data_IF_796196283889
#
_entry.id   IF_796196283889
#
_cell.length_a   1.000
_cell.length_b   1.000
_cell.length_c   1.000
_cell.angle_alpha   90.00
_cell.angle_beta   90.00
_cell.angle_gamma   90.00
#
_symmetry.space_group_name_H-M   'P 1'
#
loop_
_entity.id
_entity.type
_entity.pdbx_description
1 polymer ?
#
# COMPACT_ATOMS: atom_id res chain seq x y z
N UNK A 1 9.06 7.78 -9.83
CA UNK A 1 9.22 7.30 -8.62
C UNK A 1 8.23 6.58 -8.44
N UNK A 2 8.20 4.92 -8.44
CA UNK A 2 7.14 3.92 -8.65
C UNK A 2 7.72 3.00 -7.92
N UNK A 3 8.29 3.03 -7.08
CA UNK A 3 8.50 1.41 -6.20
C UNK A 3 7.62 0.58 -5.15
N UNK A 4 6.32 0.89 -4.97
CA UNK A 4 6.31 0.03 -3.70
C UNK A 4 5.22 -0.51 -4.19
N UNK A 5 5.01 -1.10 -5.36
CA UNK A 5 4.27 -2.17 -5.69
C UNK A 5 4.96 -3.55 -6.70
N UNK A 6 6.25 -3.18 -6.16
CA UNK A 6 7.37 -4.49 -6.59
C UNK A 6 7.25 -5.83 -5.79
N UNK A 7 7.70 -5.04 -4.36
CA UNK A 7 7.89 -5.94 -3.81
C UNK A 7 6.54 -7.30 -3.09
N UNK A 8 5.81 -6.92 -3.25
CA UNK A 8 4.39 -8.24 -3.30
C UNK A 8 4.70 -8.81 -3.90
N UNK A 9 4.51 -8.68 -5.32
CA UNK A 9 5.08 -9.71 -6.07
C UNK A 9 6.02 -10.92 -5.76
N UNK A 10 7.11 -9.62 -5.87
CA UNK A 10 8.75 -10.39 -5.94
C UNK A 10 8.93 -11.43 -4.65
N UNK A 11 7.94 -10.65 -3.33
CA UNK A 11 7.81 -11.72 -2.71
C UNK A 11 6.92 -12.84 -2.44
N UNK A 12 5.88 -12.85 -3.66
CA UNK A 12 4.91 -14.16 -3.37
C UNK A 12 5.79 -15.16 -4.31
N UNK A 13 6.87 -14.53 -5.50
CA UNK A 13 7.49 -15.22 -6.54
C UNK A 13 8.55 -15.96 -5.61
N UNK A 14 9.44 -15.37 -4.49
CA UNK A 14 10.25 -15.87 -3.54
C UNK A 14 9.66 -16.94 -2.92
N UNK A 15 8.27 -16.93 -2.58
CA UNK A 15 7.36 -17.95 -1.76
C UNK A 15 7.13 -18.95 -3.08
N UNK A 16 6.76 -18.82 -4.17
CA UNK A 16 6.50 -20.01 -4.96
C UNK A 16 7.93 -20.62 -5.52
N UNK A 17 9.17 -19.69 -5.34
CA UNK A 17 10.46 -20.79 -6.01
C UNK A 17 10.62 -21.52 -4.41
N UNK A 18 10.65 -20.95 -3.61
CA UNK A 18 10.62 -21.75 -2.29
C UNK A 18 10.29 -23.56 -2.22
N UNK A 19 8.68 -23.13 -2.18
CA UNK A 19 7.98 -24.29 -2.46
C UNK A 19 8.24 -24.83 -3.86
N UNK A 20 8.49 -24.67 -5.04
CA UNK A 20 8.55 -25.23 -5.78
C UNK A 20 10.40 -26.11 -5.83
N UNK A 21 11.28 -25.53 -5.02
CA UNK A 21 12.68 -25.86 -4.58
C UNK A 21 11.86 -26.96 -3.29
N UNK A 22 11.37 -26.62 -2.70
CA UNK A 22 10.97 -27.92 -1.40
C UNK A 22 10.28 -29.14 -2.08
N UNK A 23 9.19 -28.88 -3.14
CA UNK A 23 8.65 -30.22 -3.78
C UNK A 23 9.67 -30.66 -4.44
N UNK A 24 10.72 -30.25 -4.99
CA UNK A 24 11.59 -31.22 -5.73
C UNK A 24 12.70 -31.53 -4.86
N UNK A 25 13.01 -31.37 -3.52
CA UNK A 25 13.41 -31.95 -2.59
C UNK A 25 13.19 -32.97 -2.24
N UNK A 26 11.58 -32.84 -1.66
CA UNK A 26 10.67 -33.92 -1.44
C UNK A 26 10.78 -35.15 -1.97
N UNK A 27 10.58 -34.61 -3.50
CA UNK A 27 10.68 -35.89 -4.83
C UNK A 27 11.93 -36.65 -4.64
N UNK A 28 13.19 -36.02 -4.35
CA UNK A 28 14.09 -36.64 -4.30
C UNK A 28 14.57 -37.54 -3.19
N UNK A 29 13.98 -37.15 -1.56
CA UNK A 29 13.99 -38.00 -0.81
C UNK A 29 13.05 -39.23 -0.87
N UNK A 30 11.71 -38.52 -1.66
CA UNK A 30 10.83 -39.72 -1.69
C UNK A 30 11.75 -41.00 -2.86
N UNK A 31 12.95 -40.37 -4.05
CA UNK A 31 13.16 -41.50 -4.88
C UNK A 31 13.97 -41.90 -4.23
N UNK A 32 14.63 -41.62 -3.17
CA UNK A 32 15.94 -41.89 -2.38
C UNK A 32 15.62 -42.93 -1.23
N UNK A 33 14.07 -42.96 -1.04
CA UNK A 33 13.35 -43.82 -0.11
C UNK A 33 13.32 -44.79 -1.32
N UNK A 34 12.45 -45.08 -2.29
CA UNK A 34 12.21 -45.87 -3.40
C UNK A 34 13.63 -46.56 -3.46
N UNK A 35 14.53 -46.16 -3.91
CA UNK A 35 15.95 -46.65 -4.24
C UNK A 35 16.33 -47.61 -2.82
N UNK A 36 15.97 -46.95 -1.59
CA UNK A 36 16.52 -48.04 -0.66
C UNK A 36 15.84 -49.07 -0.31
N UNK A 37 14.15 -48.90 -0.46
CA UNK A 37 13.32 -50.06 -0.81
C UNK A 37 13.80 -51.09 -1.67
N UNK A 38 14.17 -50.57 -2.85
CA UNK A 38 14.53 -51.12 -3.88
C UNK A 38 16.06 -52.37 -3.47
N UNK A 39 16.41 -51.44 -3.01
CA UNK A 39 18.25 -52.30 -2.47
C UNK A 39 17.73 -53.38 -0.85
N UNK A 40 16.81 -53.32 -0.20
CA UNK A 40 16.40 -53.93 0.78
C UNK A 40 15.52 -54.94 0.52
N UNK A 41 14.81 -54.82 -0.92
CA UNK A 41 13.66 -56.09 -1.36
C UNK A 41 14.89 -57.09 -2.35
N UNK A 42 16.30 -56.16 -2.51
CA UNK A 42 17.09 -56.91 -3.21
C UNK A 42 18.04 -57.80 -2.39
N UNK A 43 18.38 -57.39 -1.34
CA UNK A 43 18.89 -57.98 -0.07
C UNK A 43 18.35 -59.12 0.81
N UNK A 44 16.91 -59.06 0.69
CA UNK A 44 15.97 -59.89 1.22
C UNK A 44 15.67 -61.17 0.14
N UNK A 45 15.54 -61.33 -1.12
CA UNK A 45 15.30 -61.63 -2.35
C UNK A 45 13.55 -61.89 -2.80
N UNK A 46 13.58 -60.57 -2.25
CA UNK A 46 11.90 -60.48 -2.37
C UNK A 46 11.35 -58.95 -3.60
N UNK A 47 10.70 -59.43 -4.14
CA UNK A 47 10.64 -58.57 -5.48
C UNK A 47 9.80 -57.23 -4.79
N UNK A 48 10.33 -55.45 -5.64
CA UNK A 48 9.21 -54.52 -5.40
C UNK A 48 8.30 -54.37 -5.03
N UNK A 49 7.42 -55.11 -6.25
CA UNK A 49 5.95 -55.07 -6.13
C UNK A 49 5.07 -55.88 -4.85
N UNK A 50 6.04 -56.67 -3.76
CA UNK A 50 5.62 -57.58 -3.01
C UNK A 50 6.17 -56.41 -1.56
N UNK A 51 6.56 -55.52 -1.92
CA UNK A 51 6.90 -54.71 -0.61
C UNK A 51 6.51 -53.40 -0.64
N UNK A 52 6.03 -52.89 -2.11
CA UNK A 52 5.42 -51.73 -1.80
C UNK A 52 3.93 -51.46 -1.83
N UNK A 53 3.48 -53.35 -2.32
CA UNK A 53 1.63 -52.86 -1.88
C UNK A 53 1.66 -53.01 -0.69
N UNK A 54 0.67 -52.61 0.04
CA UNK A 54 0.09 -53.06 1.54
C UNK A 54 -0.11 -54.18 1.54
N UNK A 55 0.34 -55.28 1.39
CA UNK A 55 0.30 -56.47 1.65
C UNK A 55 0.61 -56.96 3.15
N UNK A 56 -0.64 -56.61 3.86
CA UNK A 56 -0.60 -57.46 5.07
C UNK A 56 -0.22 -58.89 4.28
N UNK A 57 1.05 -59.53 4.92
CA UNK A 57 1.07 -60.78 4.22
C UNK A 57 -0.02 -61.95 3.84
N UNK A 58 -0.38 -62.10 2.42
CA UNK A 58 -0.97 -63.52 2.47
C UNK A 58 -0.64 -64.40 3.64
N UNK A 59 0.20 -64.57 3.89
CA UNK A 59 0.93 -65.38 5.37
C UNK A 59 0.11 -65.45 6.49
N UNK A 60 -0.73 -64.42 6.63
CA UNK A 60 -1.55 -64.26 7.47
C UNK A 60 -2.67 -63.98 7.50
N UNK A 61 -3.25 -64.43 6.20
CA UNK A 61 -4.93 -64.28 5.51
C UNK A 61 -5.37 -65.82 5.76
N UNK A 62 -4.66 -67.07 5.55
CA UNK A 62 -5.15 -68.15 5.34
C UNK A 62 -4.26 -69.54 6.25
N UNK A 63 -4.65 -69.81 7.43
CA UNK A 63 -4.39 -71.26 7.83
C UNK A 63 -2.67 -71.81 7.45
N UNK A 64 -1.59 -71.50 8.40
CA UNK A 64 -0.97 -72.29 8.77
C UNK A 64 -0.45 -71.73 10.43
N UNK A 65 -1.10 -71.84 11.16
CA UNK A 65 -1.01 -72.50 12.44
C UNK A 65 -0.21 -73.60 13.10
N UNK A 66 1.20 -73.94 12.60
CA UNK A 66 1.62 -75.18 13.03
C UNK A 66 3.19 -74.91 12.15
N UNK A 67 3.98 -74.27 13.09
CA UNK A 67 5.59 -74.42 13.16
C UNK A 67 6.05 -73.37 13.74
N UNK A 68 5.74 -72.07 13.89
CA UNK A 68 6.75 -71.53 14.40
C UNK A 68 6.19 -71.74 16.31
N UNK A 69 7.45 -71.68 17.17
CA UNK A 69 6.82 -71.83 18.50
C UNK A 69 6.12 -70.77 18.58
N UNK A 70 5.20 -70.17 19.75
CA UNK A 70 4.68 -69.14 20.20
C UNK A 70 5.84 -67.78 20.60
N UNK A 71 5.79 -67.03 20.32
CA UNK A 71 6.85 -65.68 20.72
C UNK A 71 7.59 -66.26 21.88
N UNK A 72 8.19 -66.45 22.04
CA UNK A 72 8.75 -65.91 23.43
C UNK A 72 8.80 -64.61 24.08
N UNK A 73 8.36 -64.19 25.63
CA UNK A 73 8.06 -63.39 26.29
C UNK A 73 9.30 -62.37 25.73
N UNK A 74 10.04 -62.56 25.85
CA UNK A 74 11.75 -62.00 25.44
C UNK A 74 11.11 -61.32 23.66
N UNK A 75 10.17 -61.97 22.74
CA UNK A 75 10.43 -61.46 21.79
C UNK A 75 9.13 -60.23 21.54
N UNK A 76 8.36 -60.88 22.41
CA UNK A 76 6.62 -60.55 22.44
C UNK A 76 7.67 -58.93 23.37
N UNK A 77 8.32 -58.77 24.27
CA UNK A 77 8.39 -57.66 24.92
C UNK A 77 9.58 -56.60 23.69
N UNK A 78 10.42 -56.93 23.22
CA UNK A 78 10.93 -56.47 21.98
C UNK A 78 10.18 -56.02 21.81
N UNK A 79 9.05 -56.78 20.50
CA UNK A 79 8.13 -55.61 19.69
C UNK A 79 7.19 -54.98 20.39
N UNK A 80 6.78 -55.27 21.71
CA UNK A 80 6.21 -54.32 22.52
C UNK A 80 7.30 -52.87 22.44
N UNK A 81 8.68 -53.04 22.86
CA UNK A 81 9.69 -51.86 23.04
C UNK A 81 9.26 -51.06 21.89
N UNK A 82 9.66 -51.86 20.57
CA UNK A 82 9.86 -51.22 19.22
C UNK A 82 8.42 -50.75 18.50
N UNK A 83 7.38 -50.63 19.05
CA UNK A 83 6.11 -50.22 19.53
C UNK A 83 6.32 -48.61 19.45
N UNK A 84 6.72 -48.75 20.73
CA UNK A 84 6.80 -48.24 22.34
C UNK A 84 7.60 -46.79 21.21
N UNK A 85 8.90 -47.17 21.18
CA UNK A 85 9.56 -46.51 20.40
C UNK A 85 9.20 -45.78 19.07
N UNK A 86 8.45 -46.23 17.99
CA UNK A 86 8.20 -45.93 17.42
C UNK A 86 6.28 -44.99 17.58
N UNK A 87 6.08 -45.00 18.33
CA UNK A 87 4.50 -44.18 19.05
C UNK A 87 5.59 -42.86 19.24
N UNK A 88 6.47 -42.84 20.46
CA UNK A 88 7.36 -41.98 20.92
C UNK A 88 8.19 -40.92 19.74
N UNK A 89 8.30 -41.96 18.78
CA UNK A 89 9.04 -40.59 17.65
C UNK A 89 8.13 -40.02 16.76
N UNK A 90 6.77 -40.72 16.45
CA UNK A 90 6.60 -40.22 15.86
C UNK A 90 5.04 -38.77 16.66
N UNK A 91 5.11 -38.98 18.15
CA UNK A 91 4.68 -37.49 18.68
C UNK A 91 5.49 -36.63 18.68
N UNK A 92 6.59 -37.14 18.95
CA UNK A 92 7.65 -35.97 18.94
C UNK A 92 7.95 -35.32 17.54
N UNK A 93 7.97 -35.72 16.50
CA UNK A 93 7.57 -35.57 15.07
C UNK A 93 6.44 -34.54 14.58
N UNK A 94 5.14 -35.08 15.28
CA UNK A 94 4.24 -34.43 15.32
C UNK A 94 4.23 -32.63 15.90
N UNK A 95 4.78 -33.51 17.60
CA UNK A 95 5.34 -32.17 18.22
C UNK A 95 5.40 -31.28 17.79
N UNK A 96 6.80 -31.20 16.86
CA UNK A 96 8.00 -30.46 15.90
C UNK A 96 7.08 -30.00 15.04
N UNK A 97 6.44 -30.69 14.03
CA UNK A 97 5.64 -29.66 13.62
C UNK A 97 4.58 -28.69 14.03
N UNK A 98 3.75 -29.02 15.19
CA UNK A 98 2.91 -28.24 15.57
C UNK A 98 3.48 -26.82 15.86
N UNK A 99 5.03 -26.93 16.54
CA UNK A 99 5.86 -25.99 17.22
C UNK A 99 5.90 -25.04 15.95
N UNK A 100 6.74 -25.95 14.87
CA UNK A 100 6.67 -25.35 13.26
C UNK A 100 5.64 -23.80 13.12
N UNK A 101 4.60 -24.86 13.07
CA UNK A 101 3.02 -24.15 12.62
C UNK A 101 3.15 -22.84 14.08
N UNK A 102 2.88 -22.91 15.05
CA UNK A 102 2.66 -21.70 15.87
C UNK A 102 3.91 -20.96 15.59
N UNK A 103 5.29 -21.07 15.61
CA UNK A 103 5.84 -20.49 15.26
C UNK A 103 5.84 -19.18 13.70
N UNK A 104 5.17 -19.83 12.93
CA UNK A 104 4.83 -19.49 11.50
C UNK A 104 4.22 -18.59 11.60
N UNK A 105 3.01 -19.08 12.29
CA UNK A 105 1.31 -18.27 12.59
C UNK A 105 2.12 -16.74 13.31
N UNK A 106 2.88 -16.76 14.59
CA UNK A 106 3.66 -16.02 15.21
C UNK A 106 3.97 -14.86 14.48
N UNK A 107 5.25 -15.43 13.71
CA UNK A 107 5.89 -14.58 12.62
C UNK A 107 4.71 -13.49 11.28
N UNK A 108 3.75 -14.63 10.91
CA UNK A 108 2.78 -14.01 10.36
C UNK A 108 1.87 -12.85 11.31
N UNK A 109 1.66 -12.73 12.56
CA UNK A 109 1.16 -12.04 12.24
C UNK A 109 2.07 -10.76 12.98
N UNK A 110 3.48 -10.79 13.23
CA UNK A 110 4.60 -10.24 13.44
C UNK A 110 4.29 -9.04 12.55
N UNK A 111 4.34 -9.95 11.06
CA UNK A 111 4.54 -9.11 9.52
C UNK A 111 3.20 -8.45 9.74
N UNK A 112 1.67 -8.87 9.99
CA UNK A 112 0.49 -8.11 9.85
C UNK A 112 1.29 -6.53 10.14
N UNK A 113 1.05 -6.93 11.71
CA UNK A 113 1.25 -5.36 12.38
C UNK A 113 2.55 -4.54 12.05
N UNK A 114 3.52 -4.90 11.69
CA UNK A 114 4.58 -3.80 11.12
C UNK A 114 4.03 -3.59 9.61
N UNK A 115 3.33 -4.00 8.75
CA UNK A 115 2.44 -3.54 7.41
C UNK A 115 1.37 -2.37 8.23
N UNK A 116 0.48 -3.14 8.98
CA UNK A 116 -0.07 -1.55 9.76
C UNK A 116 0.55 -0.27 10.18
N UNK A 117 1.64 -0.54 11.17
CA UNK A 117 2.50 0.41 11.81
C UNK A 117 3.11 1.16 10.39
N UNK A 118 3.48 0.58 9.10
CA UNK A 118 3.93 1.00 7.86
C UNK A 118 2.83 1.82 7.07
N UNK A 119 1.57 1.22 7.46
CA UNK A 119 0.41 2.02 6.18
C UNK A 119 0.02 3.01 7.20
N UNK A 120 -0.22 3.17 8.28
CA UNK A 120 -0.20 4.13 9.19
C UNK A 120 0.49 5.58 9.01
N UNK A 121 1.90 4.71 9.48
CA UNK A 121 3.14 5.88 9.27
C UNK A 121 2.67 6.98 7.73
N UNK A 122 2.84 6.11 6.54
CA UNK A 122 2.20 6.35 5.27
C UNK A 122 0.98 7.44 5.01
N UNK A 123 0.10 7.12 5.86
CA UNK A 123 -1.24 7.78 5.99
C UNK A 123 -1.18 9.42 6.50
N UNK A 124 -0.35 9.20 7.05
CA UNK A 124 -0.13 9.92 7.92
C UNK A 124 1.12 11.55 7.22
N UNK A 125 2.09 10.74 6.46
CA UNK A 125 2.97 11.68 5.77
C UNK A 125 2.22 12.08 4.72
N UNK A 126 1.26 11.25 4.00
CA UNK A 126 0.43 11.88 2.49
C UNK A 126 -0.44 12.51 3.13
N UNK A 127 -0.96 12.75 3.91
CA UNK A 127 -2.39 13.73 4.65
C UNK A 127 -1.05 14.70 4.51
N UNK A 128 -0.42 15.11 5.45
CA UNK A 128 0.36 16.62 6.05
C UNK A 128 1.18 16.76 4.59
N UNK A 129 1.53 16.00 3.40
CA UNK A 129 1.78 16.62 2.45
C UNK A 129 1.01 16.86 1.57
N UNK A 130 -0.69 16.39 1.55
CA UNK A 130 -1.36 16.67 1.02
C UNK A 130 -2.08 17.80 0.98
N UNK A 131 -2.34 18.33 2.35
CA UNK A 131 -2.39 19.29 3.06
C UNK A 131 -1.60 20.48 2.71
N UNK A 132 -0.31 20.51 3.19
CA UNK A 132 0.22 21.31 2.96
C UNK A 132 0.67 22.02 1.51
N UNK A 133 0.32 21.04 0.53
CA UNK A 133 0.36 21.65 -1.02
C UNK A 133 -0.33 22.01 -1.41
N UNK A 134 -1.96 21.94 -0.63
CA UNK A 134 -2.76 22.35 -1.28
C UNK A 134 -3.46 23.75 -0.70
N UNK A 135 -2.48 24.18 0.25
CA UNK A 135 -2.19 25.01 1.25
C UNK A 135 -1.80 26.20 0.57
N UNK A 136 -0.44 25.89 0.12
CA UNK A 136 0.90 26.24 -0.49
C UNK A 136 0.08 26.89 -1.72
N UNK A 137 -0.59 26.27 -2.37
CA UNK A 137 -1.03 26.16 -4.00
C UNK A 137 -2.38 27.84 -3.65
N UNK A 138 -2.94 27.83 -2.65
CA UNK A 138 -4.05 28.02 -2.64
C UNK A 138 -3.31 29.84 -2.35
N UNK A 139 -2.46 29.54 -1.30
CA UNK A 139 -1.56 30.95 -0.63
C UNK A 139 -0.90 31.61 -1.93
N UNK A 140 -0.16 31.32 -2.74
CA UNK A 140 0.17 31.24 -4.06
C UNK A 140 -0.77 32.45 -4.70
N UNK A 141 -1.63 31.20 -4.82
CA UNK A 141 -2.93 32.13 -5.63
C UNK A 141 -3.69 33.59 -5.44
N UNK A 142 -3.59 33.52 -3.72
CA UNK A 142 -3.89 34.48 -3.01
C UNK A 142 -2.96 35.66 -3.30
N UNK A 143 -2.15 35.52 -3.42
CA UNK A 143 -0.35 36.66 -3.35
C UNK A 143 -0.38 37.02 -4.84
N UNK A 144 -0.83 35.89 -5.60
CA UNK A 144 -0.84 36.61 -7.19
C UNK A 144 -2.12 37.96 -7.51
N UNK A 145 -3.44 37.35 -6.87
CA UNK A 145 -4.45 37.58 -7.16
C UNK A 145 -4.45 39.21 -6.52
N UNK A 146 -3.42 38.97 -5.22
CA UNK A 146 -3.64 40.48 -4.19
C UNK A 146 -2.69 41.61 -5.78
N UNK A 147 -1.18 40.82 -6.09
CA UNK A 147 -0.64 41.60 -6.73
C UNK A 147 -1.28 42.39 -7.75
N UNK A 148 -2.26 41.62 -8.76
CA UNK A 148 -3.15 41.84 -9.64
C UNK A 148 -4.05 43.07 -9.87
N UNK A 149 -4.51 42.63 -8.43
CA UNK A 149 -5.72 44.07 -8.20
C UNK A 149 -5.03 45.02 -7.50
N UNK A 150 -3.83 44.96 -6.64
CA UNK A 150 -2.62 46.03 -6.52
C UNK A 150 -2.47 47.13 -7.79
N UNK A 151 -2.09 46.19 -8.80
CA UNK A 151 -1.27 47.08 -9.69
C UNK A 151 -2.44 47.66 -10.49
N UNK A 152 -3.75 47.18 -11.03
CA UNK A 152 -4.96 47.25 -11.06
C UNK A 152 -5.36 48.71 -10.49
N UNK A 153 -4.85 48.67 -8.85
CA UNK A 153 -5.85 49.68 -8.23
C UNK A 153 -4.96 50.77 -8.32
N UNK A 154 -3.71 51.26 -9.08
CA UNK A 154 -2.34 51.32 -8.93
C UNK A 154 -2.89 51.86 -10.96
N UNK A 155 -3.22 51.46 -11.52
CA UNK A 155 -3.47 51.89 -12.81
C UNK A 155 -4.84 52.84 -12.93
N UNK A 156 -5.70 52.15 -12.28
CA UNK A 156 -6.88 53.25 -12.10
C UNK A 156 -6.58 54.11 -11.85
N UNK A 157 -5.80 54.79 -10.65
CA UNK A 157 -5.48 56.16 -9.53
C UNK A 157 -4.82 56.58 -11.05
N UNK A 158 -4.19 56.51 -11.82
CA UNK A 158 -3.25 56.79 -12.63
C UNK A 158 -3.99 57.40 -14.52
N UNK A 159 -5.14 56.43 -14.67
CA UNK A 159 -6.08 56.77 -15.57
C UNK A 159 -7.31 57.75 -15.00
N UNK A 160 -7.82 57.58 -13.81
CA UNK A 160 -8.50 58.84 -13.19
C UNK A 160 -7.82 59.94 -12.88
N UNK A 161 -6.29 60.25 -12.77
CA UNK A 161 -6.02 61.02 -12.85
C UNK A 161 -5.82 61.90 -13.74
N UNK A 162 -5.32 61.24 -14.64
CA UNK A 162 -5.40 61.67 -16.43
C UNK A 162 -7.06 62.30 -16.49
N UNK A 163 -7.70 62.09 -16.26
CA UNK A 163 -8.89 61.97 -16.99
C UNK A 163 -9.48 63.37 -16.18
N UNK A 164 -9.11 63.34 -15.05
CA UNK A 164 -9.44 65.15 -13.82
C UNK A 164 -8.17 66.20 -14.68
N UNK A 165 -7.19 65.85 -15.03
CA UNK A 165 -6.44 66.54 -15.49
C UNK A 165 -6.87 67.17 -17.28
N UNK A 166 -7.45 65.85 -17.61
CA UNK A 166 -8.20 66.77 -19.45
C UNK A 166 -9.56 67.52 -18.62
N UNK A 167 -10.03 67.01 -18.38
CA UNK A 167 -11.07 67.96 -17.71
C UNK A 167 -10.75 69.48 -17.45
N UNK A 168 -10.04 69.43 -16.54
CA UNK A 168 -9.38 70.94 -15.77
C UNK A 168 -8.93 71.82 -17.62
N UNK A 169 -8.28 70.68 -18.19
CA UNK A 169 -7.84 71.65 -19.40
C UNK A 169 -8.85 71.95 -20.12
N UNK A 170 -10.02 71.35 -20.36
CA UNK A 170 -11.10 71.51 -21.32
C UNK A 170 -11.52 72.62 -20.32
N UNK A 171 -12.21 72.40 -19.29
CA UNK A 171 -12.49 73.26 -18.16
C UNK A 171 -12.02 74.89 -18.43
N UNK A 172 -10.80 75.01 -18.80
CA UNK A 172 -9.86 76.10 -19.08
C UNK A 172 -10.15 76.94 -20.89
N UNK A 173 -10.57 75.87 -21.86
CA UNK A 173 -10.41 76.28 -22.93
C UNK A 173 -12.26 76.77 -23.47
N UNK A 174 -12.92 76.45 -21.90
CA UNK A 174 -13.96 77.06 -22.52
C UNK A 174 -14.00 78.07 -22.13
N UNK A 175 -14.89 79.51 -23.18
CA UNK A 175 -14.94 80.74 -22.53
C UNK A 175 -16.75 80.73 -22.26
N UNK A 176 -16.73 80.80 -20.93
CA UNK A 176 -17.34 80.97 -19.71
C UNK A 176 -18.22 81.85 -20.03
N UNK A 177 -18.00 82.95 -20.29
CA UNK A 177 -18.61 84.25 -20.24
C UNK A 177 -19.54 84.69 -22.21
N UNK A 178 -19.58 83.99 -22.51
CA UNK A 178 -20.45 83.23 -23.92
C UNK A 178 -21.70 82.48 -23.63
N UNK A 179 -21.31 81.66 -22.56
CA UNK A 179 -22.47 80.34 -22.41
C UNK A 179 -23.30 81.61 -21.49
N UNK A 180 -24.50 81.64 -21.68
CA UNK A 180 -26.13 82.51 -21.28
C UNK A 180 -26.47 81.19 -20.17
N UNK A 181 -25.99 82.40 -18.20
CA UNK A 181 -25.70 81.59 -17.60
C UNK A 181 -27.58 81.42 -16.89
N UNK A 182 -28.08 81.42 -17.71
CA UNK A 182 -30.21 80.89 -17.20
C UNK A 182 -29.96 80.04 -17.98
N UNK A 183 -29.20 79.50 -18.95
CA UNK A 183 -29.88 78.04 -19.73
C UNK A 183 -29.63 76.62 -18.37
N UNK A 184 -30.96 76.13 -18.93
CA UNK A 184 -30.75 75.03 -18.27
C UNK A 184 -29.94 74.12 -18.28
N UNK A 185 -28.67 73.98 -19.10
CA UNK A 185 -27.83 72.99 -19.34
C UNK A 185 -26.19 73.76 -18.85
N UNK A 186 -26.49 74.61 -18.71
CA UNK A 186 -25.46 75.72 -17.54
C UNK A 186 -26.07 75.16 -16.11
N UNK A 187 -27.40 75.30 -15.41
CA UNK A 187 -27.40 75.06 -13.98
C UNK A 187 -27.07 73.79 -13.85
N UNK A 188 -27.58 72.56 -14.74
CA UNK A 188 -27.28 70.99 -14.59
C UNK A 188 -25.88 70.98 -14.80
N UNK A 189 -25.12 71.81 -15.31
CA UNK A 189 -23.93 71.12 -15.65
C UNK A 189 -22.99 71.89 -14.13
N UNK A 190 -23.46 72.64 -13.82
CA UNK A 190 -22.97 73.27 -12.60
C UNK A 190 -23.42 72.80 -11.74
N UNK A 191 -24.59 72.27 -10.98
CA UNK A 191 -24.84 71.02 -10.10
C UNK A 191 -24.11 70.01 -10.33
N UNK A 192 -23.68 69.64 -11.30
CA UNK A 192 -23.01 68.24 -11.43
C UNK A 192 -21.60 68.29 -11.04
N UNK A 193 -21.09 69.43 -11.50
CA UNK A 193 -19.89 69.75 -10.61
C UNK A 193 -19.19 70.58 -9.81
N UNK A 194 -20.34 70.61 -8.67
CA UNK A 194 -20.76 71.37 -7.15
C UNK A 194 -20.75 69.56 -7.03
N UNK A 195 -22.03 68.76 -7.34
CA UNK A 195 -21.69 66.97 -6.91
C UNK A 195 -20.07 66.59 -6.54
N UNK A 196 -19.97 66.59 -7.68
CA UNK A 196 -18.76 65.80 -8.22
C UNK A 196 -17.32 66.69 -7.02
N UNK A 197 -17.33 67.95 -7.00
CA UNK A 197 -16.69 68.63 -5.67
C UNK A 197 -17.00 68.05 -4.55
N UNK A 198 -18.16 67.87 -3.81
CA UNK A 198 -18.47 67.96 -2.74
C UNK A 198 -18.22 66.46 -2.53
N UNK A 199 -18.78 65.21 -3.08
CA UNK A 199 -18.70 64.17 -3.11
C UNK A 199 -16.89 63.23 -3.04
N UNK A 200 -15.81 63.94 -4.10
CA UNK A 200 -14.77 63.67 -4.57
C UNK A 200 -13.61 64.66 -4.14
N UNK A 201 -14.15 65.67 -4.10
CA UNK A 201 -13.22 66.51 -3.93
C UNK A 201 -12.16 67.33 -5.08
N UNK A 202 -12.83 67.01 -6.22
CA UNK A 202 -12.14 66.45 -7.89
C UNK A 202 -11.12 68.22 -7.77
N UNK A 203 -11.82 69.34 -7.37
CA UNK A 203 -11.28 70.51 -7.49
C UNK A 203 -10.95 71.35 -6.61
N UNK A 204 -9.27 71.55 -6.28
CA UNK A 204 -9.26 72.29 -4.98
C UNK A 204 -8.04 73.56 -5.34
#
# INVERSE_FOLDING_TARGET
MNSGGSDSFDYLLQLTKALSAECRANRQETDRIELLLKRLAKQSGISYDKLSKNIIPDSWKDNRSQTAPPPTEEQRLISENFKLIYEIEKQEYFNTKALALINNINEHFSYIKNFIDEQNSIRERNVVAFTSEKLDERNRSLQQNYRSLKTENEETKKKLHTVVEQLEKLLKEVDWDRIPKNSRDYIRFRKQLEYLQDAYQILK
#
